data_IF_711547177005
#
_entry.id   IF_711547177005
#
_cell.length_a   1.000
_cell.length_b   1.000
_cell.length_c   1.000
_cell.angle_alpha   90.00
_cell.angle_beta   90.00
_cell.angle_gamma   90.00
#
_symmetry.space_group_name_H-M   'P 1'
#
loop_
_entity.id
_entity.type
_entity.pdbx_description
1 polymer ?
#
# COMPACT_ATOMS: atom_id res chain seq x y z
N UNK A 1 -20.57 -36.95 -7.89
CA UNK A 1 -21.46 -35.20 -7.34
C UNK A 1 -20.14 -35.32 -6.22
N UNK A 2 -19.50 -33.52 -6.47
CA UNK A 2 -18.69 -32.82 -5.97
C UNK A 2 -18.86 -32.35 -4.74
N UNK A 3 -18.00 -32.83 -3.72
CA UNK A 3 -17.91 -32.31 -2.26
C UNK A 3 -16.80 -31.36 -3.00
N UNK A 4 -16.76 -30.03 -3.14
CA UNK A 4 -15.89 -28.45 -3.20
C UNK A 4 -16.36 -28.31 -1.62
N UNK A 5 -15.07 -28.59 -0.86
CA UNK A 5 -15.02 -28.20 0.53
C UNK A 5 -14.63 -26.58 0.78
N UNK A 6 -15.65 -25.65 0.49
CA UNK A 6 -15.54 -24.28 0.37
C UNK A 6 -14.50 -24.11 1.26
N UNK A 7 -13.31 -23.52 1.50
CA UNK A 7 -12.21 -23.02 2.10
C UNK A 7 -12.96 -22.06 2.94
N UNK A 8 -13.42 -22.11 3.93
CA UNK A 8 -13.95 -20.51 4.67
C UNK A 8 -12.52 -20.15 5.11
N UNK A 9 -12.05 -19.33 4.37
CA UNK A 9 -10.63 -18.12 4.98
C UNK A 9 -10.94 -17.83 6.31
N UNK A 10 -10.64 -18.42 7.67
CA UNK A 10 -10.60 -18.26 8.76
C UNK A 10 -10.18 -16.37 9.22
N UNK A 11 -11.43 -15.82 9.52
CA UNK A 11 -11.06 -14.69 9.62
C UNK A 11 -9.92 -14.45 10.60
N UNK A 12 -9.35 -13.84 10.52
CA UNK A 12 -7.48 -13.61 11.36
C UNK A 12 -7.72 -12.66 12.38
N UNK A 13 -7.31 -13.35 13.81
CA UNK A 13 -7.38 -12.73 15.03
C UNK A 13 -7.05 -11.11 15.29
N UNK A 14 -7.47 -10.12 15.66
CA UNK A 14 -6.86 -9.09 15.77
C UNK A 14 -5.09 -9.18 16.29
N UNK A 15 -4.74 -9.91 16.98
CA UNK A 15 -3.25 -9.89 17.43
C UNK A 15 -2.73 -10.76 16.06
N UNK A 16 -3.10 -11.18 15.52
CA UNK A 16 -2.59 -12.69 14.26
C UNK A 16 -2.05 -10.84 13.48
N UNK A 17 -3.57 -10.47 13.00
CA UNK A 17 -3.47 -9.27 12.19
C UNK A 17 -2.10 -8.18 12.51
N UNK A 18 -1.91 -8.26 13.71
CA UNK A 18 -0.67 -7.00 14.42
C UNK A 18 0.91 -7.90 13.96
N UNK A 19 0.44 -8.99 14.54
CA UNK A 19 2.12 -9.39 14.30
C UNK A 19 2.13 -9.76 12.89
N UNK A 20 0.84 -10.29 11.80
CA UNK A 20 1.61 -9.92 10.33
C UNK A 20 2.18 -8.44 9.70
N UNK A 21 1.66 -7.23 10.44
CA UNK A 21 2.06 -6.19 10.05
C UNK A 21 3.76 -5.57 10.60
N UNK A 22 3.66 -6.68 11.97
CA UNK A 22 5.24 -6.09 12.07
C UNK A 22 6.37 -7.16 11.51
N UNK A 23 5.79 -8.47 10.96
CA UNK A 23 6.76 -8.76 9.64
C UNK A 23 7.04 -8.02 8.29
N UNK A 24 6.05 -7.21 8.15
CA UNK A 24 5.93 -6.56 6.64
C UNK A 24 6.97 -5.61 6.95
N UNK A 25 8.05 -5.65 5.87
CA UNK A 25 9.33 -4.47 5.92
C UNK A 25 8.18 -3.00 5.71
N UNK A 26 9.04 -1.93 6.42
CA UNK A 26 8.69 -0.76 6.89
C UNK A 26 9.24 -0.16 6.01
N UNK A 27 10.51 -0.01 5.62
CA UNK A 27 11.44 0.93 4.77
C UNK A 27 11.64 -0.21 3.36
N UNK A 28 12.16 0.92 2.62
CA UNK A 28 12.81 0.12 1.15
C UNK A 28 14.10 -0.54 1.09
N UNK A 29 14.74 -0.24 2.42
CA UNK A 29 16.09 -1.15 2.24
C UNK A 29 15.79 -2.45 3.02
N UNK A 30 14.44 -2.73 3.56
CA UNK A 30 13.55 -4.34 4.38
C UNK A 30 13.52 -5.14 2.74
N UNK A 31 12.85 -4.01 1.91
CA UNK A 31 12.34 -5.35 1.06
C UNK A 31 13.46 -5.99 0.20
N UNK A 32 12.69 -6.80 0.34
CA UNK A 32 13.49 -8.22 -0.47
C UNK A 32 13.12 -8.26 -2.12
N UNK A 33 13.89 -8.22 -3.04
CA UNK A 33 13.61 -8.77 -4.28
C UNK A 33 13.11 -7.25 -5.09
N UNK A 34 12.36 -8.26 -6.30
CA UNK A 34 12.43 -7.03 -7.09
C UNK A 34 12.96 -5.57 -7.36
N UNK A 35 14.78 -5.66 -7.46
CA UNK A 35 15.42 -5.14 -7.65
C UNK A 35 15.16 -4.08 -8.61
N UNK A 36 14.46 -3.90 -10.45
CA UNK A 36 14.44 -2.86 -10.55
C UNK A 36 13.25 -1.66 -10.16
N UNK A 37 12.27 -2.38 -9.95
CA UNK A 37 10.97 -1.66 -9.37
C UNK A 37 11.47 -1.05 -7.97
N UNK A 38 12.12 -1.51 -7.20
CA UNK A 38 12.85 -1.16 -5.68
C UNK A 38 13.49 0.29 -5.77
N UNK A 39 14.49 0.30 -7.32
CA UNK A 39 15.47 1.38 -7.51
C UNK A 39 14.53 2.10 -7.84
N UNK A 40 14.03 2.08 -8.90
CA UNK A 40 13.36 3.27 -9.55
C UNK A 40 12.37 3.74 -8.42
N UNK A 41 11.44 2.76 -7.40
CA UNK A 41 11.01 3.65 -6.50
C UNK A 41 11.92 4.50 -5.45
N UNK A 42 13.01 4.14 -4.97
CA UNK A 42 13.76 4.43 -4.15
C UNK A 42 14.16 5.89 -5.50
N UNK A 43 14.69 6.02 -6.35
CA UNK A 43 14.94 7.53 -7.23
C UNK A 43 14.11 8.07 -7.18
N UNK A 44 12.55 8.01 -7.30
CA UNK A 44 11.33 8.75 -7.26
C UNK A 44 10.99 9.54 -5.81
N UNK A 45 11.41 8.57 -4.94
CA UNK A 45 11.29 8.88 -3.38
C UNK A 45 12.73 10.09 -3.19
N UNK A 46 13.32 9.43 -3.69
CA UNK A 46 14.72 10.61 -3.16
C UNK A 46 14.29 11.54 -3.85
N UNK A 47 14.21 11.84 -5.00
CA UNK A 47 14.01 12.99 -6.22
C UNK A 47 12.79 14.39 -4.88
N UNK A 48 11.54 13.26 -4.93
CA UNK A 48 10.47 14.42 -4.04
C UNK A 48 10.66 14.90 -2.89
N UNK A 49 11.73 14.10 -2.05
CA UNK A 49 12.03 14.62 -0.71
C UNK A 49 12.96 16.06 -1.13
N UNK A 50 13.82 15.71 -1.91
CA UNK A 50 14.30 17.08 -1.96
C UNK A 50 14.25 18.33 -2.46
N UNK A 51 13.24 18.38 -3.42
CA UNK A 51 12.11 19.17 -3.63
C UNK A 51 11.35 19.90 -2.85
N UNK A 52 11.10 18.43 -1.97
CA UNK A 52 10.27 18.50 -0.73
C UNK A 52 9.02 18.77 -1.25
N UNK A 53 8.19 17.88 -2.07
CA UNK A 53 6.96 17.71 -2.67
C UNK A 53 6.54 16.49 -2.50
N UNK A 54 5.27 16.45 -2.55
CA UNK A 54 4.51 15.13 -2.83
C UNK A 54 4.97 13.98 -3.78
N UNK A 55 5.51 13.08 -3.44
CA UNK A 55 5.69 11.80 -4.48
C UNK A 55 4.56 11.41 -5.50
N UNK A 56 5.39 11.78 -7.03
CA UNK A 56 4.18 11.57 -7.90
C UNK A 56 3.49 10.38 -8.26
N UNK A 57 2.15 10.33 -8.50
CA UNK A 57 1.37 8.68 -8.43
C UNK A 57 1.78 7.97 -8.98
N UNK A 58 1.81 6.67 -8.19
CA UNK A 58 2.40 5.29 -8.62
C UNK A 58 1.03 4.41 -9.06
N UNK A 59 1.66 3.78 -10.33
CA UNK A 59 1.04 2.39 -10.46
C UNK A 59 1.35 1.26 -10.10
N UNK A 60 0.98 0.16 -8.86
CA UNK A 60 1.73 -0.98 -8.79
C UNK A 60 0.82 -1.95 -9.64
N UNK A 61 1.60 -2.92 -10.33
CA UNK A 61 0.97 -4.02 -11.46
C UNK A 61 1.29 -5.13 -11.13
N UNK A 62 0.61 -5.95 -10.81
CA UNK A 62 1.41 -7.41 -11.21
C UNK A 62 0.50 -8.47 -10.35
N UNK A 63 0.96 -9.75 -9.85
CA UNK A 63 -0.01 -10.84 -9.04
C UNK A 63 -0.36 -10.56 -8.06
N UNK A 64 -0.92 -11.42 -7.10
CA UNK A 64 -1.14 -11.04 -5.81
C UNK A 64 -0.21 -11.69 -5.16
N UNK A 65 0.41 -10.98 -3.60
CA UNK A 65 1.06 -12.04 -3.04
C UNK A 65 2.73 -11.39 -3.19
N UNK A 66 2.43 -10.61 -4.58
CA UNK A 66 4.00 -9.70 -4.54
C UNK A 66 4.81 -8.51 -3.97
N UNK A 67 3.88 -8.40 -2.45
CA UNK A 67 4.21 -7.18 -2.30
C UNK A 67 3.78 -5.54 -2.13
N UNK A 68 2.87 -5.15 -3.13
CA UNK A 68 2.08 -4.37 -3.33
C UNK A 68 1.46 -3.42 -2.56
N UNK A 69 0.54 -3.88 -2.37
CA UNK A 69 0.15 -3.02 -0.70
C UNK A 69 1.46 -2.94 -0.05
N UNK A 70 1.90 -3.87 0.28
CA UNK A 70 3.68 -3.22 1.65
C UNK A 70 4.61 -2.38 0.75
N UNK A 71 4.67 -2.38 -0.60
CA UNK A 71 5.61 -1.11 -1.53
C UNK A 71 4.70 0.24 -1.28
N UNK A 72 2.95 0.03 -1.28
CA UNK A 72 2.34 1.59 -1.27
C UNK A 72 2.63 1.84 0.87
N UNK A 73 2.36 0.88 1.45
CA UNK A 73 3.01 1.49 3.01
C UNK A 73 4.33 2.11 3.55
N UNK A 74 5.39 1.22 2.27
CA UNK A 74 6.76 1.73 2.70
C UNK A 74 7.00 3.31 1.85
N UNK A 75 6.04 3.29 0.74
CA UNK A 75 6.25 4.47 -0.17
C UNK A 75 5.36 5.73 1.25
N UNK A 76 4.74 5.61 1.97
CA UNK A 76 4.29 6.58 2.76
C UNK A 76 5.35 6.71 3.96
N UNK A 77 5.72 5.42 4.27
CA UNK A 77 6.65 5.81 5.16
C UNK A 77 8.15 6.50 5.15
N UNK A 78 8.59 6.21 4.23
CA UNK A 78 9.68 6.87 3.36
C UNK A 78 9.14 8.67 3.13
N UNK A 79 8.52 8.91 3.03
CA UNK A 79 7.49 10.17 2.19
C UNK A 79 7.05 10.44 3.78
N UNK A 80 7.18 10.20 4.87
CA UNK A 80 7.24 10.66 6.27
C UNK A 80 5.55 10.91 6.66
N UNK A 81 4.63 10.47 5.21
CA UNK A 81 2.94 10.71 5.17
C UNK A 81 2.28 9.25 5.88
N UNK A 82 0.92 9.65 6.13
CA UNK A 82 0.07 9.47 6.38
C UNK A 82 -0.11 7.93 5.48
N UNK A 83 -0.82 7.30 5.22
CA UNK A 83 -1.59 6.11 4.32
C UNK A 83 -2.95 5.84 4.21
N UNK A 84 -3.90 6.20 3.21
CA UNK A 84 -5.44 6.09 3.15
C UNK A 84 -5.16 5.10 2.47
N UNK A 85 -5.92 4.21 2.65
CA UNK A 85 -6.47 2.89 1.97
C UNK A 85 -7.68 2.86 1.59
N UNK A 86 -8.14 2.48 0.15
CA UNK A 86 -9.41 2.46 -0.09
C UNK A 86 -9.36 1.21 -1.44
N UNK A 87 -10.51 0.18 -1.52
CA UNK A 87 -10.70 -0.62 -2.46
C UNK A 87 -11.51 -0.10 -3.75
N UNK A 88 -11.06 -0.36 -5.04
CA UNK A 88 -11.77 -0.12 -6.02
C UNK A 88 -13.24 -0.34 -5.97
N UNK A 89 -13.71 -1.67 -5.63
CA UNK A 89 -15.01 -2.31 -4.98
C UNK A 89 -16.11 -1.41 -3.94
N UNK A 90 -14.95 -0.74 -2.87
CA UNK A 90 -15.72 0.08 -2.18
C UNK A 90 -15.86 1.57 -2.43
N UNK A 91 -15.49 1.68 -3.53
CA UNK A 91 -15.80 3.34 -4.30
C UNK A 91 -17.01 2.95 -5.01
N UNK A 92 -18.29 2.91 -4.22
CA UNK A 92 -19.50 2.73 -5.64
C UNK A 92 -19.82 3.94 -6.16
N UNK A 93 -19.85 4.87 -5.35
CA UNK A 93 -20.50 6.21 -5.90
C UNK A 93 -19.28 7.68 -6.22
N UNK A 94 -19.79 8.46 -6.71
CA UNK A 94 -18.76 9.54 -6.75
C UNK A 94 -18.65 10.25 -5.85
N UNK A 95 -19.68 10.09 -5.03
CA UNK A 95 -19.32 10.63 -3.46
C UNK A 95 -18.47 10.39 -2.50
N UNK A 96 -18.39 8.82 -2.90
CA UNK A 96 -17.13 8.51 -1.89
C UNK A 96 -15.65 8.54 -2.05
N UNK A 97 -15.57 8.85 -3.33
CA UNK A 97 -13.80 9.31 -3.40
C UNK A 97 -13.70 10.58 -3.07
N UNK A 98 -15.01 11.33 -3.25
CA UNK A 98 -15.23 12.81 -2.71
C UNK A 98 -14.86 13.02 -1.29
N UNK A 99 -15.45 12.45 -0.51
CA UNK A 99 -14.97 12.37 0.69
C UNK A 99 -13.74 11.62 1.25
N UNK A 100 -13.21 11.09 0.39
CA UNK A 100 -11.70 10.67 1.05
C UNK A 100 -10.81 12.25 0.40
N UNK A 101 -11.04 12.43 -0.63
CA UNK A 101 -9.90 13.92 -1.32
C UNK A 101 -10.67 14.04 -0.18
N UNK A 102 -11.65 14.86 0.00
CA UNK A 102 -11.95 16.16 1.05
C UNK A 102 -10.99 16.24 2.28
N UNK A 103 -10.72 14.72 2.74
CA UNK A 103 -9.99 15.12 4.11
C UNK A 103 -8.74 14.25 4.18
N UNK A 104 -8.29 14.40 3.01
CA UNK A 104 -6.54 14.58 2.52
C UNK A 104 -5.57 15.30 3.32
N UNK A 105 -4.66 15.04 4.19
CA UNK A 105 -4.14 16.11 5.00
C UNK A 105 -2.98 15.98 3.71
N UNK A 106 -2.25 17.15 3.48
CA UNK A 106 -1.14 17.83 3.10
C UNK A 106 -0.04 16.68 3.20
N UNK A 107 0.51 16.18 1.80
CA UNK A 107 1.52 14.79 1.59
C UNK A 107 0.73 13.61 2.02
N UNK A 108 -0.37 13.10 2.51
CA UNK A 108 -0.91 12.19 2.59
C UNK A 108 -0.94 11.48 1.48
N UNK A 109 -0.62 9.93 1.55
CA UNK A 109 -0.68 8.75 0.08
C UNK A 109 -1.87 8.13 0.20
N UNK A 110 -2.63 7.87 -0.83
CA UNK A 110 -4.03 7.46 -1.24
C UNK A 110 -3.69 6.42 -2.18
#
# INVERSE_FOLDING_TARGET
MKDEARVMSRMALPEETQVERQLRPQRLDEYVGQRAAVESLRVSVEAARQRREPLDHVLLSGPPGLGKTTLATIMANEMGAAIVTTAGPSLERGGDLMGILTNLSERDVL
#
